data_IF_528416242559
#
_entry.id   IF_528416242559
#
_cell.length_a   1.000
_cell.length_b   1.000
_cell.length_c   1.000
_cell.angle_alpha   90.00
_cell.angle_beta   90.00
_cell.angle_gamma   90.00
#
_symmetry.space_group_name_H-M   'P 1'
#
loop_
_entity.id
_entity.type
_entity.pdbx_description
1 polymer ?
#
# COMPACT_ATOMS: atom_id res chain seq x y z
N UNK A 1 29.34 -15.30 13.48
CA UNK A 1 29.13 -16.45 15.05
C UNK A 1 30.28 -17.32 14.80
N UNK A 2 31.63 -17.12 15.50
CA UNK A 2 32.55 -18.23 15.33
C UNK A 2 32.27 -18.70 16.50
N UNK A 3 32.06 -20.14 16.65
CA UNK A 3 32.68 -21.38 17.05
C UNK A 3 33.83 -21.52 17.26
N UNK A 4 34.74 -21.65 18.62
CA UNK A 4 35.86 -22.25 18.43
C UNK A 4 35.70 -24.47 18.73
N UNK A 5 36.23 -24.81 17.62
CA UNK A 5 36.21 -26.36 17.75
C UNK A 5 36.84 -27.00 18.47
N UNK A 6 38.70 -26.67 17.97
CA UNK A 6 39.60 -27.21 18.45
C UNK A 6 40.66 -26.26 18.30
N UNK A 7 41.63 -26.47 19.11
CA UNK A 7 42.98 -26.01 18.74
C UNK A 7 44.15 -26.46 17.68
N UNK A 8 44.56 -25.44 17.07
CA UNK A 8 45.41 -25.64 16.19
C UNK A 8 46.59 -24.66 15.82
N UNK A 9 47.78 -25.42 15.57
CA UNK A 9 48.90 -24.61 15.64
C UNK A 9 49.57 -23.91 14.02
N UNK A 10 48.37 -24.07 13.28
CA UNK A 10 48.29 -23.14 12.11
C UNK A 10 47.24 -21.95 11.95
N UNK A 11 47.93 -21.09 11.42
CA UNK A 11 46.83 -20.12 10.69
C UNK A 11 45.73 -20.00 10.17
N UNK A 12 44.18 -19.68 10.73
CA UNK A 12 43.11 -19.89 10.08
C UNK A 12 42.40 -18.78 9.57
N UNK A 13 41.87 -18.93 8.13
CA UNK A 13 40.97 -17.56 7.84
C UNK A 13 39.66 -18.02 7.80
N UNK A 14 39.31 -17.04 7.97
CA UNK A 14 37.34 -16.62 8.17
C UNK A 14 37.32 -15.70 7.18
N UNK A 15 36.48 -16.12 5.93
CA UNK A 15 35.91 -15.07 4.85
C UNK A 15 34.54 -14.70 4.65
N UNK A 16 33.75 -14.06 5.35
CA UNK A 16 32.63 -13.78 4.99
C UNK A 16 32.02 -12.94 3.49
N UNK A 17 31.28 -13.90 3.31
CA UNK A 17 30.71 -13.56 1.52
C UNK A 17 29.59 -13.32 1.44
N UNK A 18 28.69 -12.76 0.28
CA UNK A 18 27.51 -12.50 0.32
C UNK A 18 26.65 -14.08 0.07
N UNK A 19 25.84 -14.24 0.14
CA UNK A 19 25.01 -15.63 0.43
C UNK A 19 23.54 -14.90 -0.89
N UNK A 20 24.44 -15.34 -1.94
CA UNK A 20 23.66 -15.47 -3.40
C UNK A 20 22.76 -16.51 -3.46
N UNK A 21 22.69 -17.55 -3.10
CA UNK A 21 21.26 -18.47 -3.18
C UNK A 21 20.12 -17.89 -2.42
N UNK A 22 20.34 -17.59 -1.18
CA UNK A 22 19.73 -17.23 -0.57
C UNK A 22 18.87 -15.34 -1.07
N UNK A 23 20.02 -14.98 -1.73
CA UNK A 23 19.23 -13.61 -2.49
C UNK A 23 18.28 -14.23 -3.74
N UNK A 24 19.10 -14.51 -4.73
CA UNK A 24 18.04 -15.25 -5.61
C UNK A 24 16.73 -16.30 -5.48
N UNK A 25 16.72 -16.98 -4.56
CA UNK A 25 15.30 -17.91 -3.75
C UNK A 25 14.63 -16.32 -3.41
N UNK A 26 15.10 -15.48 -2.45
CA UNK A 26 14.12 -14.29 -2.00
C UNK A 26 13.13 -13.30 -3.21
N UNK A 27 13.94 -13.03 -4.58
CA UNK A 27 14.14 -12.40 -5.71
C UNK A 27 12.82 -13.96 -6.50
N UNK A 28 13.19 -14.69 -6.82
CA UNK A 28 12.39 -16.25 -6.65
C UNK A 28 10.59 -15.33 -6.27
N UNK A 29 10.61 -15.67 -4.92
CA UNK A 29 9.50 -15.68 -4.30
C UNK A 29 9.16 -14.56 -4.19
N UNK A 30 9.48 -13.61 -4.28
CA UNK A 30 9.16 -11.69 -4.87
C UNK A 30 8.34 -11.94 -6.09
N UNK A 31 8.71 -12.37 -7.00
CA UNK A 31 8.53 -12.68 -8.37
C UNK A 31 6.94 -13.74 -8.23
N UNK A 32 6.78 -15.21 -7.42
CA UNK A 32 6.06 -15.61 -7.56
C UNK A 32 4.87 -14.85 -6.75
N UNK A 33 5.44 -14.26 -5.67
CA UNK A 33 3.93 -13.48 -4.67
C UNK A 33 3.62 -12.80 -5.69
N UNK A 34 4.14 -11.75 -6.53
CA UNK A 34 3.64 -10.58 -7.12
C UNK A 34 2.65 -11.38 -8.64
N UNK A 35 3.08 -12.21 -9.16
CA UNK A 35 1.76 -13.14 -10.12
C UNK A 35 0.80 -13.82 -8.87
N UNK A 36 0.56 -14.08 -8.06
CA UNK A 36 -0.25 -14.74 -7.43
C UNK A 36 -0.91 -13.40 -7.16
N UNK A 37 -0.52 -12.17 -7.08
CA UNK A 37 -1.61 -11.42 -6.72
C UNK A 37 -2.59 -11.32 -7.83
N UNK A 38 -1.04 -11.04 -9.38
CA UNK A 38 -2.09 -10.36 -10.32
C UNK A 38 -2.97 -11.76 -11.04
N UNK A 39 -2.09 -12.81 -10.87
CA UNK A 39 -3.71 -13.60 -11.12
C UNK A 39 -5.12 -13.91 -10.16
N UNK A 40 -5.21 -13.50 -8.70
CA UNK A 40 -6.29 -12.98 -8.22
C UNK A 40 -7.02 -11.84 -8.42
N UNK A 41 -6.33 -10.91 -8.69
CA UNK A 41 -6.60 -9.64 -9.25
C UNK A 41 -7.49 -9.93 -10.84
N UNK A 42 -6.34 -10.91 -11.25
CA UNK A 42 -7.64 -10.79 -12.91
C UNK A 42 -8.46 -11.75 -12.63
N UNK A 43 -8.58 -12.65 -12.09
CA UNK A 43 -9.76 -13.89 -11.78
C UNK A 43 -10.77 -13.04 -10.99
N UNK A 44 -10.47 -11.83 -10.32
CA UNK A 44 -11.43 -11.21 -9.66
C UNK A 44 -11.84 -10.13 -10.64
N UNK A 45 -11.16 -10.03 -12.02
CA UNK A 45 -11.45 -8.73 -13.26
C UNK A 45 -12.36 -9.82 -14.32
N UNK A 46 -12.37 -10.81 -14.38
CA UNK A 46 -12.70 -11.75 -15.49
C UNK A 46 -14.15 -11.88 -15.86
N UNK A 47 -14.42 -11.55 -16.89
CA UNK A 47 -15.62 -11.81 -17.87
C UNK A 47 -15.64 -13.13 -17.89
N UNK A 48 -17.26 -13.22 -18.08
CA UNK A 48 -17.68 -15.06 -18.41
C UNK A 48 -17.18 -14.97 -20.14
N UNK A 49 -17.21 -16.72 -20.75
CA UNK A 49 -16.80 -17.08 -22.28
C UNK A 49 -17.16 -16.24 -22.99
N UNK A 50 -18.74 -15.45 -22.74
CA UNK A 50 -19.19 -15.24 -23.88
C UNK A 50 -19.07 -13.32 -23.67
N UNK A 51 -18.70 -13.13 -23.33
CA UNK A 51 -18.17 -11.02 -22.73
C UNK A 51 -19.54 -10.82 -22.14
N UNK A 52 -20.56 -11.76 -22.10
CA UNK A 52 -22.13 -10.26 -21.43
C UNK A 52 -21.68 -9.69 -19.69
N UNK A 53 -21.34 -10.84 -19.07
CA UNK A 53 -21.17 -10.37 -18.00
C UNK A 53 -19.71 -10.56 -17.31
N UNK A 54 -19.83 -10.25 -15.84
CA UNK A 54 -18.08 -11.15 -15.08
C UNK A 54 -18.86 -11.90 -14.69
N UNK A 55 -17.13 -13.27 -14.58
CA UNK A 55 -17.28 -14.52 -14.42
C UNK A 55 -17.82 -15.13 -12.95
N UNK A 56 -18.44 -16.07 -12.75
CA UNK A 56 -18.95 -16.30 -11.43
C UNK A 56 -18.22 -16.40 -10.38
N UNK A 57 -17.06 -16.27 -10.22
CA UNK A 57 -15.74 -16.19 -9.28
C UNK A 57 -15.41 -15.01 -9.30
N UNK A 58 -15.27 -14.00 -9.57
CA UNK A 58 -15.48 -12.64 -10.35
C UNK A 58 -16.10 -11.56 -8.89
N UNK A 59 -16.20 -12.19 -7.99
CA UNK A 59 -17.15 -11.39 -6.98
C UNK A 59 -16.44 -9.73 -6.32
N UNK A 60 -15.23 -9.49 -6.71
CA UNK A 60 -14.56 -8.34 -6.51
C UNK A 60 -14.39 -7.52 -7.85
N UNK A 61 -15.48 -8.06 -9.11
CA UNK A 61 -15.32 -7.40 -10.14
C UNK A 61 -15.89 -6.19 -9.98
N UNK A 62 -14.72 -5.26 -10.74
CA UNK A 62 -15.63 -3.42 -10.37
C UNK A 62 -15.29 -2.72 -9.23
N UNK A 63 -14.19 -3.32 -8.35
CA UNK A 63 -13.41 -2.79 -7.43
C UNK A 63 -12.37 -2.07 -7.71
N UNK A 64 -12.75 -0.82 -6.89
CA UNK A 64 -11.71 0.32 -6.71
C UNK A 64 -10.52 0.09 -6.11
N UNK A 65 -10.58 -0.80 -5.42
CA UNK A 65 -9.49 -0.93 -4.07
C UNK A 65 -8.32 -2.37 -4.90
N UNK A 66 -8.74 -3.01 -6.04
CA UNK A 66 -8.47 -4.06 -6.95
C UNK A 66 -8.08 -3.63 -8.01
N UNK A 67 -8.60 -2.61 -8.57
CA UNK A 67 -8.06 -1.88 -9.20
C UNK A 67 -6.42 -1.06 -9.09
N UNK A 68 -6.84 0.02 -8.05
CA UNK A 68 -5.90 0.86 -7.38
C UNK A 68 -4.31 -0.37 -7.23
N UNK A 69 -4.93 -1.35 -6.26
CA UNK A 69 -3.57 -2.16 -6.36
C UNK A 69 -3.16 -2.53 -7.74
N UNK A 70 -3.53 -3.03 -8.84
CA UNK A 70 -3.02 -3.07 -9.65
C UNK A 70 -2.54 -2.12 -10.42
N UNK A 71 -2.77 -1.19 -10.43
CA UNK A 71 -1.86 0.15 -11.21
C UNK A 71 -0.86 0.58 -10.21
N UNK A 72 -0.90 0.35 -9.15
CA UNK A 72 0.14 1.11 -8.28
C UNK A 72 1.24 0.14 -8.17
N UNK A 73 1.33 -1.47 -8.00
CA UNK A 73 1.88 -2.24 -8.26
C UNK A 73 2.20 -2.70 -9.37
N UNK A 74 1.13 -2.27 -10.37
CA UNK A 74 1.99 -2.71 -12.23
C UNK A 74 3.04 -1.31 -12.20
N UNK A 75 2.95 -0.40 -11.73
CA UNK A 75 3.90 1.32 -12.18
C UNK A 75 5.16 0.45 -11.61
N UNK A 76 5.10 0.51 -10.19
CA UNK A 76 6.20 0.27 -9.52
C UNK A 76 7.75 -0.65 -10.09
N UNK A 77 7.20 -2.16 -10.40
CA UNK A 77 7.36 -3.18 -11.35
C UNK A 77 8.10 -2.85 -12.82
N UNK A 78 7.32 -2.00 -13.29
CA UNK A 78 7.32 -1.25 -14.64
C UNK A 78 7.84 -0.35 -14.53
N UNK A 79 8.30 0.34 -13.75
CA UNK A 79 9.36 1.40 -13.86
C UNK A 79 10.89 1.27 -12.99
N UNK A 80 12.04 1.94 -13.82
CA UNK A 80 13.18 2.04 -13.00
C UNK A 80 13.36 2.57 -11.93
N UNK A 81 14.33 2.42 -11.32
CA UNK A 81 14.65 2.81 -9.54
C UNK A 81 15.39 4.40 -9.99
N UNK A 82 14.30 4.76 -9.55
CA UNK A 82 14.79 6.65 -8.93
C UNK A 82 16.25 6.81 -8.38
N UNK A 83 16.70 7.84 -8.88
CA UNK A 83 18.40 7.57 -8.43
C UNK A 83 19.52 6.56 -8.82
N UNK A 84 19.24 6.00 -9.67
CA UNK A 84 20.39 5.06 -10.77
C UNK A 84 19.85 5.07 -12.08
N UNK A 85 21.52 5.51 -12.79
CA UNK A 85 21.31 6.15 -13.89
C UNK A 85 20.80 4.82 -14.99
N UNK A 86 20.22 5.23 -16.63
CA UNK A 86 19.76 4.75 -16.63
C UNK A 86 20.75 3.51 -17.62
N UNK A 87 22.09 4.07 -17.70
CA UNK A 87 23.33 2.84 -17.83
C UNK A 87 23.43 1.82 -16.78
N UNK A 88 23.18 2.05 -15.88
CA UNK A 88 23.83 0.73 -15.05
C UNK A 88 22.13 0.26 -14.50
N UNK A 89 21.99 -0.72 -13.85
CA UNK A 89 21.14 -1.71 -13.38
C UNK A 89 20.35 -1.10 -12.84
N UNK A 90 19.32 -0.73 -13.36
CA UNK A 90 18.25 0.03 -12.86
C UNK A 90 16.86 -0.30 -12.83
N UNK A 91 16.36 -1.29 -13.83
CA UNK A 91 15.06 -1.70 -14.06
C UNK A 91 15.08 -3.48 -13.83
N UNK A 92 13.86 -3.90 -13.31
CA UNK A 92 14.31 -5.35 -13.03
C UNK A 92 14.43 -5.76 -14.86
N UNK A 93 14.07 -5.44 -15.80
CA UNK A 93 14.36 -6.37 -17.04
C UNK A 93 16.26 -6.23 -17.28
N UNK A 94 16.67 -5.18 -16.45
CA UNK A 94 18.46 -5.55 -16.41
C UNK A 94 19.39 -6.97 -15.65
N UNK A 95 18.01 -7.31 -14.82
CA UNK A 95 18.33 -8.36 -14.19
C UNK A 95 17.38 -9.83 -14.36
N UNK A 96 17.08 -9.55 -15.66
CA UNK A 96 16.24 -10.42 -16.66
C UNK A 96 14.91 -10.68 -15.98
N UNK A 97 14.41 -10.32 -14.81
CA UNK A 97 12.85 -10.12 -14.96
C UNK A 97 11.88 -8.99 -15.37
N UNK A 98 11.06 -9.36 -16.25
CA UNK A 98 10.40 -8.82 -17.39
C UNK A 98 8.85 -8.96 -17.60
N UNK A 99 8.05 -8.28 -17.77
CA UNK A 99 6.65 -8.40 -17.86
C UNK A 99 6.12 -9.54 -19.01
N UNK A 100 5.45 -10.25 -18.92
CA UNK A 100 4.73 -10.73 -19.96
C UNK A 100 5.55 -11.13 -21.27
N UNK A 101 6.42 -11.98 -20.80
CA UNK A 101 7.76 -12.38 -21.44
C UNK A 101 7.58 -14.06 -21.52
N UNK A 102 8.56 -14.81 -21.35
CA UNK A 102 9.00 -16.63 -21.43
C UNK A 102 9.52 -16.82 -19.65
N UNK A 103 9.01 -17.34 -18.81
CA UNK A 103 9.84 -17.38 -18.00
C UNK A 103 10.82 -18.69 -18.39
N UNK A 104 11.87 -18.93 -17.69
CA UNK A 104 12.69 -19.48 -18.33
C UNK A 104 13.11 -20.94 -16.59
N UNK A 105 12.82 -20.14 -15.32
CA UNK A 105 13.08 -21.21 -14.07
C UNK A 105 12.82 -22.64 -14.17
N UNK A 106 11.75 -23.05 -15.04
CA UNK A 106 11.66 -24.57 -15.21
C UNK A 106 12.71 -25.13 -16.55
N UNK A 107 13.73 -24.62 -16.59
CA UNK A 107 14.52 -25.03 -17.77
C UNK A 107 14.11 -25.04 -19.18
N UNK A 108 12.73 -24.53 -19.36
CA UNK A 108 11.67 -24.26 -20.51
C UNK A 108 11.24 -23.20 -20.56
N UNK A 109 11.27 -22.17 -21.74
CA UNK A 109 10.34 -21.21 -22.02
C UNK A 109 9.05 -21.47 -21.60
N UNK A 110 8.36 -20.92 -21.02
CA UNK A 110 6.83 -21.03 -20.49
C UNK A 110 6.51 -19.36 -20.25
N UNK A 111 5.48 -19.17 -21.60
CA UNK A 111 4.95 -18.24 -21.85
C UNK A 111 3.83 -17.39 -20.60
N UNK A 112 4.52 -16.08 -19.82
CA UNK A 112 2.92 -16.03 -18.63
C UNK A 112 2.28 -15.15 -19.28
N UNK A 113 1.26 -14.57 -18.55
CA UNK A 113 0.27 -13.37 -18.61
C UNK A 113 1.17 -11.84 -18.61
N UNK A 114 0.34 -11.29 -19.71
CA UNK A 114 1.33 -10.15 -20.09
C UNK A 114 1.48 -8.97 -18.54
N UNK A 115 0.77 -8.89 -17.63
CA UNK A 115 1.00 -8.94 -16.42
C UNK A 115 1.24 -9.24 -15.13
N UNK A 116 1.96 -10.63 -15.76
CA UNK A 116 2.38 -11.14 -14.89
C UNK A 116 4.44 -10.84 -15.18
N UNK A 117 5.04 -10.97 -13.80
CA UNK A 117 6.30 -11.43 -14.25
C UNK A 117 6.89 -12.85 -14.52
N UNK A 118 7.96 -12.53 -15.68
CA UNK A 118 8.83 -13.67 -16.29
C UNK A 118 9.83 -13.51 -15.84
N UNK A 119 10.80 -14.33 -15.94
CA UNK A 119 12.20 -14.51 -14.91
C UNK A 119 12.79 -15.39 -15.77
N UNK A 120 14.04 -14.75 -16.52
CA UNK A 120 15.75 -15.18 -17.33
C UNK A 120 16.18 -15.72 -15.91
N UNK A 121 16.19 -17.31 -15.49
CA UNK A 121 16.79 -17.45 -14.45
C UNK A 121 18.15 -17.64 -14.56
N UNK A 122 18.87 -17.67 -15.74
CA UNK A 122 20.70 -17.32 -16.03
C UNK A 122 20.86 -16.55 -15.82
N UNK A 123 20.21 -15.03 -16.59
CA UNK A 123 20.28 -13.73 -16.50
C UNK A 123 20.23 -13.30 -15.18
N UNK A 124 19.31 -13.77 -14.39
CA UNK A 124 19.28 -13.17 -13.43
C UNK A 124 20.66 -13.83 -11.70
N UNK A 125 20.73 -14.78 -12.51
CA UNK A 125 22.14 -16.19 -11.68
C UNK A 125 23.54 -15.12 -12.09
N UNK A 126 23.64 -14.34 -13.32
CA UNK A 126 24.73 -13.66 -13.82
C UNK A 126 24.76 -12.66 -13.45
N UNK A 127 23.93 -11.70 -13.40
CA UNK A 127 23.77 -10.29 -12.46
C UNK A 127 23.79 -10.20 -10.79
N UNK A 128 23.12 -11.27 -9.96
CA UNK A 128 23.88 -11.37 -9.06
C UNK A 128 25.14 -11.75 -8.78
N UNK A 129 25.63 -12.88 -9.59
CA UNK A 129 27.47 -13.00 -9.53
C UNK A 129 28.22 -12.22 -9.70
N UNK A 130 27.82 -11.21 -10.58
CA UNK A 130 28.72 -10.10 -11.05
C UNK A 130 28.60 -8.88 -10.38
N UNK A 131 27.52 -8.36 -10.14
CA UNK A 131 27.24 -7.19 -9.70
C UNK A 131 25.65 -7.14 -8.53
N UNK A 132 26.31 -7.87 -7.63
CA UNK A 132 25.46 -8.07 -6.09
C UNK A 132 24.87 -6.68 -5.37
N UNK A 133 26.10 -5.82 -5.70
CA UNK A 133 25.87 -4.34 -4.86
C UNK A 133 24.44 -3.63 -5.42
N UNK A 134 24.78 -3.67 -7.29
CA UNK A 134 23.70 -3.10 -7.90
C UNK A 134 22.37 -4.15 -7.70
N UNK A 135 21.99 -5.15 -7.97
CA UNK A 135 20.97 -6.13 -7.50
C UNK A 135 20.37 -5.97 -6.32
N UNK A 136 20.84 -5.71 -5.26
CA UNK A 136 20.76 -4.97 -4.08
C UNK A 136 19.43 -3.60 -3.85
N UNK A 137 20.63 -2.52 -4.82
CA UNK A 137 20.19 -1.24 -4.81
C UNK A 137 18.51 -1.30 -5.34
N UNK A 138 18.16 -2.45 -6.44
CA UNK A 138 17.11 -2.08 -7.11
C UNK A 138 16.12 -2.67 -6.48
N UNK A 139 16.43 -3.79 -5.17
CA UNK A 139 14.88 -4.16 -4.51
C UNK A 139 15.10 -3.00 -2.92
N UNK A 140 16.46 -2.95 -2.57
CA UNK A 140 16.47 -2.29 -1.24
C UNK A 140 16.28 -0.46 -1.35
N UNK A 141 16.02 0.43 -0.08
CA UNK A 141 16.58 1.69 -0.17
C UNK A 141 18.09 1.40 0.47
N UNK A 142 18.63 2.21 -0.32
CA UNK A 142 20.59 2.15 -0.26
C UNK A 142 20.35 3.68 -0.10
N UNK A 143 21.34 4.03 0.93
CA UNK A 143 21.90 5.61 0.77
C UNK A 143 23.64 5.44 1.37
N UNK A 144 24.01 7.01 0.46
CA UNK A 144 25.51 6.85 1.61
C UNK A 144 25.59 8.07 1.76
N UNK A 145 26.20 8.54 2.94
CA UNK A 145 26.32 9.79 4.20
C UNK A 145 27.63 9.92 4.00
N UNK A 146 28.40 11.14 3.81
CA UNK A 146 29.43 11.63 3.79
C UNK A 146 30.63 11.20 5.14
N UNK A 147 29.77 11.05 5.69
CA UNK A 147 29.93 11.48 7.18
C UNK A 147 29.03 10.40 8.11
N UNK A 148 30.08 9.44 8.67
CA UNK A 148 29.50 8.16 9.05
C UNK A 148 29.14 8.52 10.61
N UNK A 149 29.09 9.76 10.87
CA UNK A 149 27.92 9.87 12.28
C UNK A 149 26.66 10.37 12.26
N UNK A 150 25.95 10.40 10.86
CA UNK A 150 24.82 10.53 10.41
C UNK A 150 24.37 9.07 10.02
N UNK A 151 22.91 8.97 10.28
CA UNK A 151 22.07 7.37 9.76
C UNK A 151 20.74 7.77 9.38
N UNK A 152 20.55 7.63 8.59
CA UNK A 152 19.32 7.95 8.38
C UNK A 152 18.27 6.25 8.76
N UNK A 153 17.29 6.74 9.44
CA UNK A 153 16.56 6.21 10.23
C UNK A 153 15.15 5.94 9.51
N UNK A 154 14.55 6.89 8.79
CA UNK A 154 13.55 6.58 7.65
C UNK A 154 13.23 7.74 7.00
N UNK A 155 13.04 6.94 5.60
CA UNK A 155 12.88 7.50 4.59
C UNK A 155 11.60 8.11 3.74
N UNK A 156 11.25 9.08 2.93
CA UNK A 156 9.97 9.62 2.63
C UNK A 156 9.72 8.01 1.87
N UNK A 157 7.88 8.11 1.89
CA UNK A 157 7.49 6.88 1.31
C UNK A 157 7.77 6.38 -0.53
N UNK A 158 8.07 7.81 -0.83
CA UNK A 158 8.58 7.81 -2.03
C UNK A 158 9.59 8.84 -2.63
N UNK A 159 10.74 8.37 -2.55
CA UNK A 159 11.90 9.39 -3.01
C UNK A 159 11.63 9.73 -4.20
N UNK A 160 11.91 11.00 -3.77
CA UNK A 160 11.76 11.94 -5.01
C UNK A 160 13.01 12.38 -5.89
N UNK A 161 12.11 12.56 -7.49
CA UNK A 161 13.22 12.34 -8.38
C UNK A 161 14.41 13.36 -8.14
N UNK A 162 13.81 14.42 -7.70
CA UNK A 162 14.49 15.88 -7.14
C UNK A 162 15.68 15.90 -6.54
N UNK A 163 15.85 14.44 -5.54
CA UNK A 163 16.71 14.28 -4.71
C UNK A 163 17.59 12.99 -4.83
N UNK A 164 17.08 12.31 -5.90
CA UNK A 164 17.74 11.34 -6.44
C UNK A 164 19.28 11.55 -7.41
N UNK A 165 18.30 12.83 -8.44
CA UNK A 165 19.37 13.43 -9.24
C UNK A 165 20.59 14.29 -8.83
N UNK A 166 20.55 14.45 -7.25
CA UNK A 166 20.93 15.83 -6.78
C UNK A 166 21.98 15.51 -5.67
N UNK A 167 22.89 16.24 -5.15
CA UNK A 167 23.67 15.84 -4.11
C UNK A 167 22.79 16.72 -2.76
N UNK A 168 22.02 15.77 -1.71
CA UNK A 168 21.91 16.57 -0.86
C UNK A 168 22.43 17.01 0.24
N UNK A 169 22.89 17.92 0.79
CA UNK A 169 23.90 18.58 1.60
C UNK A 169 22.83 18.76 2.95
N UNK A 170 23.05 18.13 4.25
CA UNK A 170 22.60 18.33 5.21
C UNK A 170 23.46 18.72 6.35
N UNK A 171 23.05 20.32 6.94
CA UNK A 171 24.10 20.99 7.75
C UNK A 171 23.54 21.22 9.05
N UNK A 172 24.45 20.57 10.30
CA UNK A 172 24.03 20.80 11.03
C UNK A 172 24.69 21.29 12.21
N UNK A 173 24.33 22.91 12.56
CA UNK A 173 24.66 23.80 12.84
C UNK A 173 24.99 24.11 14.82
N UNK A 174 25.16 24.43 15.67
CA UNK A 174 25.40 24.76 16.78
C UNK A 174 25.52 26.21 17.12
N UNK A 175 24.47 27.12 17.85
CA UNK A 175 24.65 28.79 17.92
C UNK A 175 25.57 28.94 18.70
N UNK A 176 26.00 29.86 19.25
CA UNK A 176 26.61 30.47 20.29
C UNK A 176 26.03 30.54 21.74
N UNK A 177 24.53 30.56 22.31
CA UNK A 177 24.03 30.11 23.00
C UNK A 177 23.77 28.57 23.25
N UNK A 178 24.37 27.74 22.12
CA UNK A 178 24.66 26.19 22.41
C UNK A 178 23.09 25.49 21.78
N UNK A 179 22.30 26.31 20.88
CA UNK A 179 20.82 25.08 20.45
C UNK A 179 21.35 24.43 19.11
N UNK A 180 21.14 23.43 19.00
CA UNK A 180 21.35 22.91 17.61
C UNK A 180 19.86 23.31 16.21
N UNK A 181 20.68 23.21 15.15
CA UNK A 181 19.70 23.28 13.92
C UNK A 181 19.91 23.08 13.09
N UNK A 182 19.08 22.59 12.10
CA UNK A 182 19.77 21.94 11.08
C UNK A 182 18.85 22.20 9.39
N UNK A 183 19.79 22.52 8.43
CA UNK A 183 19.28 22.76 7.22
C UNK A 183 19.39 21.65 6.02
N UNK A 184 18.77 21.74 5.07
CA UNK A 184 18.67 20.96 4.04
C UNK A 184 19.03 21.92 3.00
N UNK A 185 20.37 21.25 2.08
CA UNK A 185 20.61 22.07 0.31
C UNK A 185 20.43 21.41 -0.09
N UNK A 186 20.10 21.77 -1.28
CA UNK A 186 20.54 20.52 -2.60
C UNK A 186 21.03 21.42 -3.78
N UNK A 187 22.13 20.56 -3.46
CA UNK A 187 22.99 21.22 -4.61
C UNK A 187 22.95 20.88 -6.80
N UNK A 188 22.95 22.54 -7.10
CA UNK A 188 22.28 22.13 -8.01
C UNK A 188 21.27 23.11 -8.66
N UNK A 189 20.69 24.19 -7.82
CA UNK A 189 20.27 25.14 -8.19
C UNK A 189 21.05 26.47 -7.97
N UNK A 190 21.14 27.28 -8.84
CA UNK A 190 21.90 28.59 -7.87
C UNK A 190 21.23 29.27 -6.96
N UNK A 191 21.80 29.39 -6.11
CA UNK A 191 21.10 29.56 -5.23
C UNK A 191 20.22 28.71 -4.18
N UNK A 192 20.37 27.30 -3.95
CA UNK A 192 19.89 26.40 -2.93
C UNK A 192 19.04 26.58 -2.49
N UNK A 193 17.51 26.45 -2.57
CA UNK A 193 16.77 26.46 -1.41
C UNK A 193 17.21 25.50 -0.28
N UNK A 194 16.96 26.58 1.26
CA UNK A 194 17.41 26.14 2.15
C UNK A 194 16.26 26.17 3.17
N UNK A 195 16.23 24.45 3.33
CA UNK A 195 14.68 24.26 3.91
C UNK A 195 15.00 23.91 5.59
N UNK A 196 14.71 24.50 6.60
CA UNK A 196 15.07 24.44 7.92
C UNK A 196 14.19 22.99 8.64
N UNK A 197 14.99 22.08 8.77
CA UNK A 197 14.53 20.69 9.81
C UNK A 197 14.47 21.26 10.81
N UNK A 198 13.66 19.97 11.47
CA UNK A 198 13.12 19.87 12.68
C UNK A 198 14.51 19.27 13.98
N UNK A 199 14.95 19.70 15.07
CA UNK A 199 16.25 19.10 15.49
C UNK A 199 15.46 18.61 16.77
N UNK A 200 15.80 17.99 17.44
CA UNK A 200 15.53 17.32 19.10
C UNK A 200 16.95 16.70 18.98
N UNK A 201 17.57 17.49 20.33
CA UNK A 201 18.75 16.54 21.15
C UNK A 201 18.34 15.82 22.12
N UNK A 202 19.47 15.15 22.38
CA UNK A 202 19.54 14.45 23.31
C UNK A 202 21.00 14.47 23.81
N UNK A 203 21.01 13.48 24.82
CA UNK A 203 22.64 13.49 25.62
C UNK A 203 23.58 12.67 25.08
N UNK A 204 23.33 11.95 23.93
CA UNK A 204 24.45 11.24 22.72
C UNK A 204 24.12 11.70 21.50
N UNK A 205 23.31 12.62 20.92
CA UNK A 205 23.08 12.57 19.66
C UNK A 205 22.21 13.50 19.42
N UNK A 206 21.43 13.90 18.18
CA UNK A 206 20.32 14.49 17.76
C UNK A 206 19.13 13.61 16.80
N UNK A 207 18.09 13.97 17.04
CA UNK A 207 17.38 13.44 15.62
C UNK A 207 17.10 14.64 14.92
N UNK A 208 17.25 14.43 13.61
CA UNK A 208 16.87 15.54 12.55
C UNK A 208 15.47 14.82 11.97
N UNK A 209 14.87 15.75 12.07
CA UNK A 209 13.55 15.67 10.88
C UNK A 209 13.55 16.77 9.65
N UNK A 210 13.10 15.89 8.53
CA UNK A 210 12.72 16.70 7.16
C UNK A 210 11.48 17.67 7.62
N UNK A 211 11.46 19.02 7.07
CA UNK A 211 10.19 20.19 7.21
C UNK A 211 9.08 19.41 6.17
N UNK A 212 7.84 19.69 6.71
CA UNK A 212 6.77 18.67 6.61
C UNK A 212 6.67 19.85 5.13
N UNK A 213 5.52 19.54 3.90
CA UNK A 213 5.28 20.06 2.42
C UNK A 213 6.69 20.00 1.83
N UNK A 214 7.89 19.86 2.29
CA UNK A 214 8.97 19.56 1.52
C UNK A 214 9.69 18.31 0.76
N UNK A 215 10.52 18.93 -0.25
CA UNK A 215 10.91 17.09 -0.83
C UNK A 215 11.30 15.99 0.59
N UNK A 216 12.09 16.81 1.62
CA UNK A 216 12.35 16.03 3.11
C UNK A 216 11.31 15.74 3.88
N UNK A 217 10.17 16.07 3.57
CA UNK A 217 8.93 15.29 4.49
C UNK A 217 9.25 14.12 4.30
N UNK A 218 9.00 13.19 5.51
CA UNK A 218 9.04 12.01 6.05
C UNK A 218 10.76 11.27 6.50
N UNK A 219 11.29 12.25 5.96
CA UNK A 219 13.19 11.89 6.10
C UNK A 219 13.65 12.30 7.60
N UNK A 220 14.27 10.85 8.35
CA UNK A 220 14.92 11.31 9.10
C UNK A 220 15.95 10.73 9.47
N UNK A 221 16.90 11.15 10.21
CA UNK A 221 18.42 10.71 10.51
C UNK A 221 18.37 11.05 12.09
N UNK A 222 19.26 10.40 12.63
CA UNK A 222 20.28 10.58 13.56
C UNK A 222 21.60 10.95 13.73
N UNK A 223 22.02 11.64 14.21
CA UNK A 223 23.59 11.94 14.38
C UNK A 223 23.95 11.51 15.82
N UNK A 224 24.80 10.80 15.15
CA UNK A 224 25.66 10.06 16.64
C UNK A 224 26.94 11.30 17.46
N UNK A 225 26.95 11.26 18.53
CA UNK A 225 27.67 12.43 18.95
C UNK A 225 27.21 13.78 18.34
N UNK A 226 26.75 14.88 19.40
CA UNK A 226 26.21 16.10 19.02
C UNK A 226 27.64 16.99 19.34
N UNK A 227 28.27 16.55 20.36
CA UNK A 227 29.31 17.13 21.46
C UNK A 227 30.50 17.97 20.48
N UNK A 228 30.64 17.49 19.84
CA UNK A 228 31.74 17.27 18.81
C UNK A 228 31.52 18.65 18.21
N UNK A 229 30.36 19.60 18.00
CA UNK A 229 30.22 20.31 17.80
C UNK A 229 30.04 21.24 18.22
N UNK A 230 31.36 22.16 18.34
CA UNK A 230 31.59 23.62 19.53
C UNK A 230 30.75 24.49 18.82
N UNK A 231 30.46 25.35 20.19
CA UNK A 231 29.23 26.60 19.86
C UNK A 231 29.82 27.61 18.54
N UNK A 232 28.81 28.20 17.96
CA UNK A 232 29.34 28.32 16.35
C UNK A 232 30.19 27.41 15.30
N UNK A 233 29.73 26.15 15.79
CA UNK A 233 30.62 25.13 14.97
C UNK A 233 29.48 24.51 13.78
N UNK A 234 29.99 24.22 12.67
CA UNK A 234 28.84 23.27 11.90
C UNK A 234 29.94 21.95 11.01
N UNK A 235 28.84 21.18 10.90
CA UNK A 235 28.94 20.03 10.56
C UNK A 235 28.06 19.54 9.42
N UNK A 236 28.55 18.84 8.32
CA UNK A 236 27.86 18.68 7.07
C UNK A 236 27.87 17.41 6.75
N UNK A 237 26.92 16.66 6.35
CA UNK A 237 27.21 15.58 5.59
C UNK A 237 26.74 15.46 4.24
N UNK A 238 26.07 15.16 3.15
CA UNK A 238 26.43 14.82 1.39
C UNK A 238 25.58 13.51 1.52
N UNK A 239 24.11 13.30 0.96
CA UNK A 239 23.66 12.39 1.00
C UNK A 239 23.52 12.12 0.07
N UNK A 240 23.35 10.68 -0.66
CA UNK A 240 23.14 10.19 -1.74
C UNK A 240 22.30 8.65 -1.61
N UNK A 241 20.78 8.64 -2.26
CA UNK A 241 20.52 7.65 -2.17
C UNK A 241 19.40 7.61 -3.09
N UNK A 242 18.84 6.21 -3.33
CA UNK A 242 18.11 5.56 -3.85
C UNK A 242 16.99 4.42 -3.85
N UNK A 243 15.64 4.65 -4.11
CA UNK A 243 15.11 3.52 -3.58
C UNK A 243 14.41 2.53 -4.72
N UNK A 244 14.96 1.47 -4.19
CA UNK A 244 14.76 0.60 -4.35
C UNK A 244 13.19 0.35 -4.64
N UNK A 245 12.38 -1.18 -5.81
CA UNK A 245 11.46 -1.69 -6.07
C UNK A 245 10.86 -2.25 -5.04
N UNK A 246 11.38 -3.41 -4.19
CA UNK A 246 10.87 -3.95 -3.25
C UNK A 246 10.48 -2.65 -1.88
N UNK A 247 11.48 -1.77 -1.82
CA UNK A 247 11.35 -0.99 -0.90
C UNK A 247 9.95 0.07 -1.08
N UNK A 248 9.88 0.24 -2.25
CA UNK A 248 8.52 1.56 -2.99
C UNK A 248 6.78 0.21 -3.00
N UNK A 249 7.34 -0.58 -3.60
CA UNK A 249 6.17 -1.64 -3.34
C UNK A 249 5.82 -1.84 -1.99
N UNK A 250 6.68 -2.37 -0.71
CA UNK A 250 6.13 -2.34 0.56
C UNK A 250 5.35 -1.12 1.46
N UNK A 251 6.20 0.20 0.79
CA UNK A 251 5.16 1.69 1.12
C UNK A 251 3.91 1.32 0.38
N UNK A 252 3.89 1.38 -0.51
CA UNK A 252 2.59 1.47 -1.90
C UNK A 252 1.51 0.32 -0.87
N UNK A 253 2.05 -0.86 -0.54
CA UNK A 253 1.19 -2.16 -0.40
C UNK A 253 0.86 -1.78 1.18
N UNK A 254 1.64 -1.38 2.14
CA UNK A 254 1.10 -1.03 3.48
C UNK A 254 0.69 0.57 3.39
N UNK A 255 0.48 1.53 2.31
CA UNK A 255 -0.26 2.19 2.14
C UNK A 255 -1.99 1.66 2.03
N UNK A 256 -1.95 0.96 1.52
CA UNK A 256 -2.85 0.29 0.79
C UNK A 256 -3.77 -0.34 1.96
N UNK A 257 -3.17 -1.40 2.32
CA UNK A 257 -3.20 -2.29 3.83
C UNK A 257 -3.85 -1.50 5.04
N UNK A 258 -3.16 -0.60 5.18
CA UNK A 258 -3.33 0.38 6.18
C UNK A 258 -4.63 0.42 7.59
N UNK A 259 -5.01 -0.14 8.30
CA UNK A 259 -5.99 -0.48 8.88
C UNK A 259 -6.91 0.85 8.91
N UNK A 260 -6.37 2.29 9.21
CA UNK A 260 -6.95 3.18 9.92
C UNK A 260 -7.31 4.19 8.13
N UNK A 261 -6.66 4.44 7.53
CA UNK A 261 -6.32 5.16 6.32
C UNK A 261 -6.24 4.80 5.05
N UNK A 262 -6.45 3.45 5.25
CA UNK A 262 -5.52 2.66 3.63
C UNK A 262 -7.47 2.20 3.00
N UNK A 263 -7.33 2.10 1.44
CA UNK A 263 -8.10 1.96 0.24
C UNK A 263 -9.00 1.18 0.97
N UNK A 264 -8.37 -0.58 1.59
CA UNK A 264 -9.34 -0.92 2.17
C UNK A 264 -10.55 -0.60 3.18
N UNK A 265 -9.54 -0.23 4.34
CA UNK A 265 -10.55 0.63 5.13
C UNK A 265 -11.36 1.51 4.83
N UNK A 266 -11.68 2.38 3.95
CA UNK A 266 -12.23 3.07 3.63
C UNK A 266 -13.18 2.42 2.85
N UNK A 267 -13.14 1.49 1.51
CA UNK A 267 -14.15 0.30 0.99
C UNK A 267 -14.68 0.00 2.08
N UNK A 268 -14.09 -0.92 3.46
CA UNK A 268 -15.11 -1.83 3.72
C UNK A 268 -16.09 -0.81 5.06
N UNK A 269 -15.44 0.39 5.16
CA UNK A 269 -16.54 1.38 5.60
C UNK A 269 -17.52 1.75 5.04
N UNK A 270 -17.62 1.94 3.48
CA UNK A 270 -18.71 2.37 2.56
C UNK A 270 -19.83 1.28 2.65
N UNK A 271 -19.47 0.02 2.58
CA UNK A 271 -20.01 -1.11 2.62
C UNK A 271 -20.49 -1.35 3.67
N UNK A 272 -20.00 -0.98 4.89
CA UNK A 272 -20.82 -1.19 6.36
C UNK A 272 -22.04 0.17 6.84
N UNK A 273 -21.34 1.53 6.06
CA UNK A 273 -22.49 2.54 5.89
C UNK A 273 -23.67 2.16 4.78
N UNK A 274 -23.39 1.28 4.06
CA UNK A 274 -24.63 0.86 2.95
C UNK A 274 -25.56 -0.25 3.46
N UNK A 275 -24.77 -1.06 4.14
CA UNK A 275 -25.30 -2.30 4.92
C UNK A 275 -26.77 -1.57 6.03
N UNK A 276 -26.25 -0.57 6.87
CA UNK A 276 -26.70 0.01 7.69
C UNK A 276 -28.06 0.80 7.28
N UNK A 277 -27.87 1.78 6.14
CA UNK A 277 -28.46 2.06 5.16
C UNK A 277 -30.02 0.83 4.68
N UNK A 278 -29.43 -0.02 4.23
CA UNK A 278 -30.35 -1.26 3.43
C UNK A 278 -31.06 -1.56 4.98
N UNK A 279 -30.27 -1.75 6.03
CA UNK A 279 -31.06 -2.33 6.83
C UNK A 279 -32.33 -0.99 7.50
N UNK A 280 -31.82 -0.26 7.99
CA UNK A 280 -33.01 0.57 8.27
C UNK A 280 -33.99 1.09 6.91
N UNK A 281 -33.89 0.86 5.91
CA UNK A 281 -34.93 0.31 4.81
C UNK A 281 -35.74 -0.25 4.70
N UNK A 282 -34.95 -1.67 5.27
CA UNK A 282 -36.14 -2.82 5.42
C UNK A 282 -36.71 -2.68 6.46
N UNK A 283 -36.15 -2.00 7.78
CA UNK A 283 -37.14 -1.85 8.84
C UNK A 283 -38.42 -0.92 8.24
N UNK A 284 -37.93 -0.08 8.12
CA UNK A 284 -39.12 1.23 7.49
C UNK A 284 -40.00 0.34 6.66
N UNK A 285 -40.08 -0.46 5.94
CA UNK A 285 -40.67 -1.49 4.94
C UNK A 285 -41.52 -1.91 5.72
N UNK A 286 -41.38 -3.20 6.33
CA UNK A 286 -41.73 -3.69 7.45
C UNK A 286 -42.49 -3.07 8.27
N UNK A 287 -42.45 -1.65 8.72
CA UNK A 287 -43.19 -1.17 9.34
C UNK A 287 -44.69 -0.96 8.35
N UNK A 288 -44.02 -0.34 7.35
CA UNK A 288 -45.36 0.22 6.58
C UNK A 288 -46.33 -0.70 6.14
N UNK A 289 -45.61 -2.28 6.08
CA UNK A 289 -46.18 -3.63 5.53
C UNK A 289 -47.36 -3.62 6.81
N UNK A 290 -46.57 -3.70 7.85
CA UNK A 290 -47.46 -3.85 9.37
C UNK A 290 -48.78 -2.75 9.17
N UNK A 291 -48.47 -1.39 9.19
CA UNK A 291 -49.73 -0.79 9.47
C UNK A 291 -50.45 -0.43 8.06
N UNK A 292 -50.54 -1.10 7.04
CA UNK A 292 -51.19 -1.93 5.98
C UNK A 292 -52.10 -2.69 6.29
N UNK A 293 -51.44 -3.40 6.93
CA UNK A 293 -52.18 -5.03 7.25
C UNK A 293 -53.24 -4.30 8.27
N UNK A 294 -52.47 -3.31 9.36
CA UNK A 294 -53.58 -2.97 10.50
C UNK A 294 -54.70 -1.92 9.30
N UNK A 295 -54.39 -1.37 9.08
CA UNK A 295 -55.80 -0.35 8.39
C UNK A 295 -56.71 -1.18 7.41
N UNK A 296 -56.07 -2.66 6.72
CA UNK A 296 -57.07 -3.37 5.62
C UNK A 296 -58.30 -3.83 6.83
N UNK A 297 -57.53 -4.37 8.00
CA UNK A 297 -58.37 -5.37 8.92
C UNK A 297 -59.24 -4.38 9.73
N UNK A 298 -59.06 -2.81 9.85
CA UNK A 298 -59.82 -1.68 10.25
C UNK A 298 -61.07 -1.82 9.07
N UNK A 299 -60.71 -2.11 7.68
CA UNK A 299 -61.46 -1.60 7.13
C UNK A 299 -62.55 -2.54 6.71
N UNK A 300 -61.98 -3.99 6.68
CA UNK A 300 -62.95 -4.84 7.10
C UNK A 300 -63.48 -5.21 8.36
N UNK A 301 -63.41 -4.43 9.37
CA UNK A 301 -64.03 -4.57 10.35
C UNK A 301 -65.29 -3.43 10.38
N UNK A 302 -64.94 -2.55 10.02
CA UNK A 302 -66.05 -1.47 9.68
C UNK A 302 -67.18 -1.42 8.69
N UNK A 303 -66.55 -2.35 7.38
CA UNK A 303 -67.30 -3.12 6.49
C UNK A 303 -68.57 -4.07 6.75
N UNK A 304 -67.67 -4.91 8.06
CA UNK A 304 -68.49 -5.94 8.58
C UNK A 304 -69.80 -5.30 9.38
N UNK A 305 -69.49 -4.25 10.40
CA UNK A 305 -70.27 -3.58 10.93
C UNK A 305 -71.90 -2.72 9.84
N UNK A 306 -71.23 -2.33 9.06
CA UNK A 306 -72.39 -2.00 7.91
C UNK A 306 -73.02 -2.33 6.88
N UNK A 307 -72.46 -4.25 6.76
CA UNK A 307 -73.24 -5.54 6.89
C UNK A 307 -74.14 -5.74 7.47
N UNK A 308 -73.51 -5.58 8.89
CA UNK A 308 -75.07 -6.25 9.77
C UNK A 308 -75.63 -4.73 9.86
N UNK A 309 -75.68 -3.90 9.99
CA UNK A 309 -76.24 -2.83 9.61
C UNK A 309 -77.39 -2.95 8.30
N UNK A 310 -76.66 -3.17 7.29
CA UNK A 310 -77.81 -3.17 6.29
C UNK A 310 -78.85 -4.76 6.01
N UNK A 311 -77.91 -5.85 6.91
CA UNK A 311 -79.28 -6.74 7.42
C UNK A 311 -80.11 -6.47 8.66
N UNK A 312 -79.69 -6.03 9.32
CA UNK A 312 -80.89 -5.16 10.42
C UNK A 312 -81.99 -4.14 9.57
N UNK A 313 -81.64 -2.92 8.92
CA UNK A 313 -82.14 -2.59 8.27
C UNK A 313 -83.04 -2.98 7.10
N UNK A 314 -82.45 -4.06 6.41
CA UNK A 314 -83.16 -5.04 5.46
C UNK A 314 -83.90 -6.04 6.27
N UNK A 315 -84.31 -6.69 7.48
CA UNK A 315 -84.62 -6.93 8.46
C UNK A 315 -86.21 -6.05 8.77
N UNK A 316 -85.74 -5.00 9.23
CA UNK A 316 -86.80 -4.12 9.51
C UNK A 316 -87.80 -3.52 8.15
N UNK A 317 -86.96 -3.36 7.03
CA UNK A 317 -88.22 -3.19 5.94
C UNK A 317 -88.58 -4.70 5.92
N UNK A 318 -88.42 -5.89 5.43
CA UNK A 318 -89.00 -7.04 5.83
C UNK A 318 -90.49 -6.82 6.84
N UNK A 319 -90.11 -6.75 8.13
CA UNK A 319 -91.14 -6.63 8.85
C UNK A 319 -92.35 -5.16 8.24
N UNK A 320 -92.06 -4.14 7.64
CA UNK A 320 -92.51 -2.89 7.18
C UNK A 320 -92.99 -3.20 5.88
N UNK A 321 -92.52 -4.28 4.56
CA UNK A 321 -93.00 -4.73 3.84
C UNK A 321 -94.12 -5.99 4.25
N UNK A 322 -94.05 -6.40 5.15
CA UNK A 322 -94.69 -7.55 5.63
C UNK A 322 -95.43 -7.20 7.15
N UNK A 323 -96.44 -6.04 7.10
CA UNK A 323 -96.63 -5.81 8.46
C UNK A 323 -97.90 -6.67 8.95
N UNK A 324 -97.92 -7.68 8.62
CA UNK A 324 -99.22 -8.60 8.33
C UNK A 324 -98.98 -10.19 8.27
N UNK A 325 -97.85 -10.50 9.40
CA UNK A 325 -97.62 -12.21 9.47
C UNK A 325 -97.27 -12.53 10.59
N UNK A 326 -98.02 -12.31 11.76
CA UNK A 326 -98.19 -13.05 12.96
C UNK A 326 -99.69 -13.66 13.09
N UNK A 327 -99.88 -14.69 12.60
CA UNK A 327 -101.08 -15.99 13.53
C UNK A 327 -99.96 -16.32 14.72
#
# INVERSE_FOLDING_TARGET
TVALNNASATDFRVSVVHDRDATSQAILSFVDSYNALQDEIQKNMAMNEDGSKRADDAILFGSRVLNSIRLQTGLVVADGVTGIPSTAVNTLGSIGINMGQYDTRNGNSTKVAPTNLAVDVQTLYDSINQNYDAVKKLFTFDSTLSDSSFKIVKHPSSWPAELAENNVTISLSRDNSGTLSATFTRDGVGGGTVYTGTVTEYTMGANIVGPSGSPYDGLRLIVTDTNIIPNGGLRQTTLNATQGIGDELLDVISGIVDSKSGDFATELSAINDNKAKLKKNIDEIEKRVESRREQLLSSFMKMQEVINKFLSMQNQLNILLNPGGQG
#
